data_IF_554515619346
#
_entry.id   IF_554515619346
#
_cell.length_a   1.000
_cell.length_b   1.000
_cell.length_c   1.000
_cell.angle_alpha   90.00
_cell.angle_beta   90.00
_cell.angle_gamma   90.00
#
_symmetry.space_group_name_H-M   'P 1'
#
loop_
_entity.id
_entity.type
_entity.pdbx_description
1 polymer ?
#
# COMPACT_ATOMS: atom_id res chain seq x y z
N UNK A 1 66.96 -7.82 0.21
CA UNK A 1 65.93 -8.30 0.87
C UNK A 1 64.48 -7.88 0.41
N UNK A 2 63.49 -8.58 -0.27
CA UNK A 2 62.57 -7.71 -0.67
C UNK A 2 61.67 -8.27 0.47
N UNK A 3 60.84 -7.25 1.09
CA UNK A 3 59.53 -7.72 1.94
C UNK A 3 58.17 -7.13 1.54
N UNK A 4 57.74 -8.59 0.66
CA UNK A 4 56.21 -8.91 -0.18
C UNK A 4 55.20 -8.47 1.55
N UNK A 5 54.52 -7.17 1.76
CA UNK A 5 53.32 -7.26 2.16
C UNK A 5 52.39 -8.01 1.68
N UNK A 6 51.72 -8.73 2.44
CA UNK A 6 50.58 -9.52 1.91
C UNK A 6 48.87 -8.19 2.93
N UNK A 7 48.59 -8.06 1.61
CA UNK A 7 47.26 -7.49 2.27
C UNK A 7 46.18 -8.38 1.96
N UNK A 8 45.39 -8.93 3.54
CA UNK A 8 44.32 -9.68 3.94
C UNK A 8 43.33 -8.76 3.79
N UNK A 9 42.68 -8.81 1.90
CA UNK A 9 41.11 -8.21 2.18
C UNK A 9 40.24 -9.16 3.17
N UNK A 10 39.64 -8.78 4.16
CA UNK A 10 38.60 -9.03 4.84
C UNK A 10 37.08 -8.60 4.05
N UNK A 11 36.80 -9.53 2.91
CA UNK A 11 35.00 -9.79 2.33
C UNK A 11 33.88 -9.86 3.76
N UNK A 12 33.89 -8.73 4.36
CA UNK A 12 32.90 -8.33 5.29
C UNK A 12 31.43 -8.70 4.36
N UNK A 13 31.44 -10.10 5.00
CA UNK A 13 29.69 -10.56 3.98
C UNK A 13 28.76 -9.99 4.91
N UNK A 14 28.19 -8.91 4.68
CA UNK A 14 26.81 -8.57 5.32
C UNK A 14 25.78 -9.08 5.02
N UNK A 15 25.57 -10.37 5.69
CA UNK A 15 24.05 -10.75 5.56
C UNK A 15 22.87 -10.05 5.97
N UNK A 16 22.64 -9.57 4.98
CA UNK A 16 20.97 -8.92 5.29
C UNK A 16 20.20 -10.02 6.46
N UNK A 17 20.18 -9.90 8.01
CA UNK A 17 18.95 -10.40 8.09
C UNK A 17 17.86 -10.34 7.62
N UNK A 18 16.81 -11.55 7.78
CA UNK A 18 15.15 -11.30 6.72
C UNK A 18 14.56 -10.63 8.25
N UNK A 19 14.09 -9.51 8.23
CA UNK A 19 13.09 -8.67 9.04
C UNK A 19 12.35 -9.74 9.36
N UNK A 20 11.91 -10.00 10.76
CA UNK A 20 11.00 -10.63 11.64
C UNK A 20 9.99 -9.98 11.17
N UNK A 21 8.62 -11.21 11.47
CA UNK A 21 7.26 -10.13 11.26
C UNK A 21 7.13 -9.43 12.36
N UNK A 22 7.52 -9.05 13.36
CA UNK A 22 7.43 -8.02 14.90
C UNK A 22 8.39 -7.10 14.08
N UNK A 23 9.44 -6.87 13.62
CA UNK A 23 10.24 -5.70 12.82
C UNK A 23 9.60 -5.44 11.79
N UNK A 24 8.71 -6.28 10.94
CA UNK A 24 7.59 -4.92 9.97
C UNK A 24 6.50 -5.01 10.70
N UNK A 25 5.62 -4.94 11.45
CA UNK A 25 4.78 -5.01 11.81
C UNK A 25 5.26 -3.75 12.59
N UNK A 26 6.51 -3.14 13.52
CA UNK A 26 6.36 -2.23 14.14
C UNK A 26 7.14 -1.11 13.02
N UNK A 27 7.82 -1.51 11.92
CA UNK A 27 7.94 -0.23 10.83
C UNK A 27 6.27 -0.37 9.98
N UNK A 28 5.41 -1.11 10.00
CA UNK A 28 4.19 -0.53 9.27
C UNK A 28 3.26 0.63 10.60
N UNK A 29 3.42 0.16 11.58
CA UNK A 29 2.82 0.56 12.63
C UNK A 29 2.70 2.21 12.40
N UNK A 30 1.12 2.81 12.88
CA UNK A 30 0.81 4.12 12.75
C UNK A 30 0.12 4.58 11.34
N UNK A 31 0.03 6.27 11.08
CA UNK A 31 -0.30 6.74 10.23
C UNK A 31 0.40 6.82 8.88
N UNK A 32 -0.38 6.81 7.32
CA UNK A 32 0.30 6.62 6.32
C UNK A 32 -0.30 7.38 5.89
N UNK A 33 0.37 8.82 4.68
CA UNK A 33 -0.40 9.68 4.32
C UNK A 33 -0.18 8.90 2.38
N UNK A 34 -1.30 9.11 1.92
CA UNK A 34 -1.05 8.41 0.17
C UNK A 34 -0.11 9.74 -0.49
N UNK A 35 0.70 9.55 -1.05
CA UNK A 35 1.59 10.33 -1.94
C UNK A 35 1.84 10.02 -3.14
N UNK A 36 1.28 9.02 -3.77
CA UNK A 36 0.85 8.50 -5.30
C UNK A 36 0.33 7.24 -5.32
N UNK A 37 0.02 6.65 -6.29
CA UNK A 37 -0.92 5.84 -6.85
C UNK A 37 -0.86 5.94 -8.24
N UNK A 38 -0.20 4.39 -8.89
CA UNK A 38 0.00 4.54 -10.13
C UNK A 38 -0.30 3.05 -10.73
N UNK A 39 -1.21 3.42 -11.85
CA UNK A 39 -1.13 2.02 -12.84
C UNK A 39 -0.29 2.00 -14.00
N UNK A 40 0.14 1.13 -14.32
CA UNK A 40 0.74 0.15 -15.47
C UNK A 40 0.05 -0.68 -16.55
N UNK A 41 -0.15 0.27 -17.41
CA UNK A 41 -0.85 -0.65 -18.49
C UNK A 41 -0.18 -1.85 -19.11
N UNK A 42 -0.77 -2.84 -20.14
CA UNK A 42 -0.52 -3.54 -20.82
C UNK A 42 0.47 -3.33 -22.19
N UNK A 43 0.14 -1.93 -22.46
CA UNK A 43 0.98 -1.21 -23.84
C UNK A 43 2.14 -0.40 -23.11
N UNK A 44 2.24 -0.52 -21.71
CA UNK A 44 3.51 -0.19 -21.64
C UNK A 44 3.24 1.54 -20.86
N UNK A 45 2.24 1.98 -21.02
CA UNK A 45 1.71 3.06 -20.69
C UNK A 45 1.68 3.03 -18.73
N UNK A 46 1.88 4.43 -18.30
CA UNK A 46 1.07 4.66 -16.93
C UNK A 46 0.38 5.56 -16.83
N UNK A 47 -1.00 5.32 -15.36
CA UNK A 47 -1.48 6.69 -15.73
C UNK A 47 -1.28 6.83 -14.10
N UNK A 48 -1.70 7.93 -13.34
CA UNK A 48 -2.42 8.30 -11.98
C UNK A 48 -3.80 7.96 -11.57
N UNK A 49 -3.46 7.22 -10.52
CA UNK A 49 -4.77 7.15 -9.63
C UNK A 49 -5.45 5.79 -10.42
N UNK A 50 -7.04 5.74 -10.56
CA UNK A 50 -8.12 5.19 -11.39
C UNK A 50 -8.46 6.04 -12.22
N UNK A 51 -8.08 6.05 -12.99
CA UNK A 51 -8.87 6.36 -14.14
C UNK A 51 -8.45 7.33 -14.44
N UNK A 52 -6.70 7.79 -14.20
CA UNK A 52 -5.82 9.04 -14.38
C UNK A 52 -5.79 10.04 -13.84
N UNK A 53 -6.68 10.08 -12.53
CA UNK A 53 -6.57 10.79 -11.35
C UNK A 53 -5.92 10.55 -10.15
N UNK A 54 -5.24 11.38 -9.69
CA UNK A 54 -4.27 10.93 -8.63
C UNK A 54 -5.30 11.29 -7.24
N UNK A 55 -5.20 10.06 -6.30
CA UNK A 55 -6.26 10.34 -5.35
C UNK A 55 -5.39 10.83 -3.83
N UNK A 56 -6.10 10.90 -3.18
CA UNK A 56 -5.71 11.32 -1.67
C UNK A 56 -5.94 10.05 -0.95
N UNK A 57 -5.51 9.96 0.76
CA UNK A 57 -5.84 8.68 1.30
C UNK A 57 -5.21 8.52 2.45
N UNK A 58 -5.54 8.13 3.26
CA UNK A 58 -4.72 7.67 4.70
C UNK A 58 -4.91 5.98 4.66
N UNK A 59 -3.57 5.64 5.43
CA UNK A 59 -3.56 4.08 5.91
C UNK A 59 -3.48 4.33 7.23
N UNK A 60 -3.66 3.69 8.04
CA UNK A 60 -3.13 3.78 9.49
C UNK A 60 -3.28 2.03 9.72
N UNK A 61 -2.17 2.01 10.49
CA UNK A 61 -2.01 0.53 11.07
C UNK A 61 -1.55 0.27 12.62
N UNK A 62 -1.92 -0.50 12.86
CA UNK A 62 -2.18 -0.17 14.68
C UNK A 62 -0.82 -1.16 15.12
N UNK A 63 -0.17 -0.90 16.11
CA UNK A 63 1.05 -1.00 16.51
C UNK A 63 1.02 -2.58 16.79
N UNK A 64 0.49 -3.56 16.79
CA UNK A 64 0.48 -4.92 16.77
C UNK A 64 0.67 -5.46 14.81
N UNK A 65 0.47 -4.91 14.03
CA UNK A 65 0.48 -5.10 12.93
C UNK A 65 -0.56 -6.01 12.60
N UNK A 66 -1.73 -6.51 13.32
CA UNK A 66 -2.54 -7.10 13.10
C UNK A 66 -4.19 -6.77 12.43
N UNK A 67 -4.06 -5.27 12.58
CA UNK A 67 -4.97 -4.71 11.55
C UNK A 67 -4.42 -3.68 11.17
N UNK A 68 -5.53 -3.10 9.93
CA UNK A 68 -5.14 -1.77 9.40
C UNK A 68 -6.46 -1.06 9.32
N UNK A 69 -6.51 0.05 8.51
CA UNK A 69 -7.75 0.74 8.08
C UNK A 69 -7.25 1.38 7.02
N UNK A 70 -7.84 1.58 5.80
CA UNK A 70 -7.71 2.36 4.34
C UNK A 70 -9.02 3.44 3.96
N UNK A 71 -8.02 4.52 3.82
CA UNK A 71 -9.68 5.44 3.12
C UNK A 71 -8.77 6.02 2.09
N UNK A 72 -9.17 5.98 0.87
CA UNK A 72 -8.54 6.72 0.02
C UNK A 72 -9.75 7.39 -1.24
N UNK A 73 -9.43 8.16 -1.96
CA UNK A 73 -10.58 9.14 -2.22
C UNK A 73 -10.57 9.68 -3.71
N UNK A 74 -11.07 10.11 -4.30
CA UNK A 74 -10.99 10.95 -5.78
C UNK A 74 -10.59 12.23 -5.06
N UNK A 75 -9.90 13.54 -5.30
CA UNK A 75 -9.90 14.82 -5.09
C UNK A 75 -11.35 15.41 -5.63
N UNK A 76 -11.51 16.69 -5.09
CA UNK A 76 -12.50 17.31 -5.96
C UNK A 76 -14.12 16.98 -6.07
N UNK A 77 -14.50 15.84 -5.30
CA UNK A 77 -15.67 15.51 -5.42
C UNK A 77 -16.74 16.90 -5.41
N UNK A 78 -18.07 16.89 -6.36
CA UNK A 78 -18.73 17.92 -6.60
C UNK A 78 -19.36 17.84 -5.19
N UNK A 79 -19.95 18.78 -4.32
CA UNK A 79 -20.85 19.12 -3.78
C UNK A 79 -22.18 19.10 -3.92
N UNK A 80 -22.45 18.46 -2.79
CA UNK A 80 -24.19 17.83 -3.23
C UNK A 80 -25.26 18.98 -3.69
N UNK A 81 -26.27 19.08 -4.27
CA UNK A 81 -26.97 20.59 -4.42
C UNK A 81 -27.77 20.44 -3.37
N UNK A 82 -28.58 20.02 -2.67
CA UNK A 82 -29.08 20.03 -1.54
C UNK A 82 -28.87 19.25 -0.40
N UNK A 83 -29.62 19.15 0.88
CA UNK A 83 -29.21 18.57 1.93
C UNK A 83 -29.43 17.20 1.79
N UNK A 84 -29.18 16.45 0.99
CA UNK A 84 -29.52 14.82 0.36
C UNK A 84 -28.96 14.80 -0.68
N UNK A 85 -28.07 13.73 -1.59
CA UNK A 85 -28.13 13.64 -2.69
C UNK A 85 -28.73 13.06 -3.21
N UNK A 86 -28.86 13.64 -4.72
CA UNK A 86 -29.76 13.08 -5.55
C UNK A 86 -29.40 11.22 -5.97
N UNK A 87 -29.73 10.38 -6.33
CA UNK A 87 -29.24 8.97 -6.68
C UNK A 87 -27.82 8.81 -7.31
N UNK A 88 -27.89 9.64 -8.30
CA UNK A 88 -26.52 9.98 -9.54
C UNK A 88 -25.42 10.65 -8.34
N UNK A 89 -25.55 11.16 -7.53
CA UNK A 89 -24.67 11.73 -6.74
C UNK A 89 -24.45 11.14 -6.10
N UNK A 90 -25.21 10.47 -5.09
CA UNK A 90 -24.62 9.39 -3.96
C UNK A 90 -23.73 8.44 -4.93
N UNK A 91 -24.54 7.98 -5.94
CA UNK A 91 -23.50 6.55 -6.86
C UNK A 91 -21.92 7.66 -7.35
N UNK A 92 -21.80 8.43 -7.71
CA UNK A 92 -21.11 9.10 -7.59
C UNK A 92 -19.54 9.17 -6.65
N UNK A 93 -20.39 9.96 -5.25
CA UNK A 93 -19.78 10.23 -4.16
C UNK A 93 -19.13 8.52 -4.03
N UNK A 94 -19.95 7.40 -3.92
CA UNK A 94 -19.81 5.93 -3.71
C UNK A 94 -18.69 5.10 -4.61
N UNK A 95 -18.16 5.83 -5.63
CA UNK A 95 -17.47 5.38 -6.61
C UNK A 95 -15.64 6.21 -6.25
N UNK A 96 -16.06 7.66 -5.53
CA UNK A 96 -15.32 8.48 -5.66
C UNK A 96 -14.45 8.18 -4.10
N UNK A 97 -14.88 6.89 -3.70
CA UNK A 97 -14.32 6.40 -2.15
C UNK A 97 -13.77 4.71 -2.65
N UNK A 98 -12.84 4.94 -1.28
CA UNK A 98 -12.57 3.19 -1.43
C UNK A 98 -12.49 2.96 0.20
N UNK A 99 -13.29 2.61 1.06
CA UNK A 99 -12.74 2.64 2.35
C UNK A 99 -12.94 0.99 3.32
N UNK A 100 -11.96 0.53 4.09
CA UNK A 100 -11.91 -0.29 4.51
C UNK A 100 -11.10 -0.38 5.66
N UNK A 101 -11.67 -1.82 6.79
CA UNK A 101 -10.78 -2.33 7.55
C UNK A 101 -10.42 -3.86 7.33
N UNK A 102 -9.04 -4.20 7.55
CA UNK A 102 -8.82 -5.87 7.68
C UNK A 102 -8.13 -6.05 8.59
N UNK A 103 -7.98 -7.34 8.96
CA UNK A 103 -6.89 -8.29 9.52
C UNK A 103 -5.76 -8.42 8.52
N UNK A 104 -4.74 -8.63 9.33
CA UNK A 104 -3.82 -8.63 8.76
C UNK A 104 -3.10 -10.16 8.62
N UNK A 105 -2.18 -10.64 8.14
CA UNK A 105 -1.44 -11.26 8.06
C UNK A 105 0.20 -11.25 7.17
N UNK A 106 0.91 -10.97 8.19
CA UNK A 106 2.12 -10.59 7.69
C UNK A 106 3.26 -11.53 7.38
N UNK A 107 4.08 -11.69 6.55
CA UNK A 107 4.58 -12.64 5.43
C UNK A 107 6.17 -12.03 5.56
N UNK A 108 6.62 -12.14 6.86
CA UNK A 108 7.95 -11.31 6.36
C UNK A 108 9.04 -11.41 5.75
N UNK A 109 9.07 -12.68 6.12
CA UNK A 109 10.59 -13.72 4.59
C UNK A 109 9.92 -13.02 3.38
N UNK A 110 8.78 -13.37 3.18
CA UNK A 110 8.33 -13.24 1.33
C UNK A 110 8.09 -11.97 1.40
N UNK A 111 7.93 -10.94 2.34
CA UNK A 111 7.72 -9.20 1.49
C UNK A 111 6.47 -8.85 1.62
N UNK A 112 5.30 -10.07 1.77
CA UNK A 112 3.91 -9.25 1.64
C UNK A 112 2.86 -9.31 2.96
N UNK A 113 1.63 -8.95 2.82
CA UNK A 113 0.88 -8.90 3.64
C UNK A 113 -0.23 -9.21 2.99
N UNK A 114 -1.34 -10.23 3.71
CA UNK A 114 -2.40 -10.84 3.40
C UNK A 114 -3.38 -9.98 4.10
N UNK A 115 -4.70 -9.23 3.77
CA UNK A 115 -5.52 -8.49 4.29
C UNK A 115 -7.02 -9.23 3.84
N UNK A 116 -7.78 -10.29 5.14
CA UNK A 116 -9.11 -10.21 5.06
C UNK A 116 -9.73 -9.16 5.57
N UNK A 117 -10.74 -8.49 4.85
CA UNK A 117 -11.89 -7.87 5.23
C UNK A 117 -12.60 -7.50 6.03
N UNK A 118 -12.91 -7.09 6.94
CA UNK A 118 -13.55 -7.16 8.50
C UNK A 118 -14.77 -6.22 7.96
N UNK A 119 -14.53 -5.10 7.52
CA UNK A 119 -15.64 -3.88 7.18
C UNK A 119 -15.24 -3.11 5.75
N UNK A 120 -15.85 -3.13 4.88
CA UNK A 120 -15.82 -3.06 3.41
C UNK A 120 -16.80 -1.84 2.79
N UNK A 121 -16.56 -0.54 2.35
CA UNK A 121 -18.27 -0.11 1.34
C UNK A 121 -18.34 -1.11 0.69
N UNK A 122 -17.79 -1.86 -0.25
CA UNK A 122 -18.29 -2.77 -0.96
C UNK A 122 -18.54 -4.15 -0.22
N UNK A 123 -19.82 -4.20 0.25
CA UNK A 123 -20.36 -5.07 0.98
C UNK A 123 -20.01 -6.66 0.69
N UNK A 124 -19.96 -6.91 -0.93
CA UNK A 124 -19.41 -8.16 -1.44
C UNK A 124 -18.10 -8.69 -1.15
N UNK A 125 -16.95 -7.50 -0.98
CA UNK A 125 -15.98 -7.86 -0.59
C UNK A 125 -15.38 -8.47 0.84
N UNK A 126 -16.61 -8.04 1.88
CA UNK A 126 -16.14 -8.66 3.15
C UNK A 126 -16.25 -10.02 3.55
N UNK A 127 -15.06 -10.35 3.99
CA UNK A 127 -14.79 -11.68 4.57
C UNK A 127 -13.89 -12.29 3.41
N UNK A 128 -13.28 -11.56 2.37
CA UNK A 128 -12.55 -11.65 1.11
C UNK A 128 -10.69 -11.62 1.39
N UNK A 129 -9.61 -12.12 1.42
CA UNK A 129 -8.80 -12.21 1.50
C UNK A 129 -7.77 -11.76 0.37
N UNK A 130 -7.43 -10.60 0.54
CA UNK A 130 -6.24 -10.02 -1.13
C UNK A 130 -4.68 -9.58 -0.31
N UNK A 131 -4.15 -9.74 -1.49
CA UNK A 131 -2.49 -9.82 -0.67
C UNK A 131 -1.79 -8.30 -1.53
N UNK A 132 -0.61 -7.75 -0.29
CA UNK A 132 0.22 -6.70 -0.90
C UNK A 132 1.23 -7.02 -0.56
N UNK A 133 2.20 -6.98 -1.44
CA UNK A 133 3.90 -6.86 -1.73
C UNK A 133 4.02 -5.21 -1.23
N UNK A 134 5.01 -5.48 0.07
CA UNK A 134 5.37 -3.83 0.80
C UNK A 134 6.77 -3.94 0.53
N UNK A 135 7.51 -2.72 0.01
CA UNK A 135 8.75 -2.23 0.52
C UNK A 135 9.05 -1.02 0.87
N UNK A 136 9.92 -1.32 1.69
CA UNK A 136 10.24 0.21 2.78
C UNK A 136 11.42 0.82 2.26
N UNK A 137 11.29 1.81 1.69
CA UNK A 137 12.29 3.51 1.96
C UNK A 137 12.55 3.68 2.87
N UNK A 138 13.57 3.27 3.80
CA UNK A 138 13.68 3.99 4.87
C UNK A 138 12.39 3.26 6.09
N UNK A 139 12.52 4.59 7.25
CA UNK A 139 11.44 4.26 8.23
C UNK A 139 9.91 4.95 7.50
N UNK A 140 9.84 6.13 6.80
CA UNK A 140 9.07 6.90 6.88
C UNK A 140 8.43 6.97 5.12
N UNK A 141 8.99 6.01 4.57
CA UNK A 141 8.47 5.88 2.89
C UNK A 141 8.20 4.13 2.65
N UNK A 142 7.22 4.08 2.10
CA UNK A 142 6.64 2.37 1.98
C UNK A 142 5.80 2.45 0.29
N UNK A 143 6.49 1.26 -0.50
CA UNK A 143 5.31 0.90 -1.48
C UNK A 143 4.65 0.22 -0.81
N UNK A 144 3.20 -0.14 -1.74
CA UNK A 144 2.55 -1.28 -1.54
C UNK A 144 2.20 -1.65 -3.03
N UNK A 145 2.41 -3.11 -3.34
CA UNK A 145 2.36 -3.48 -4.80
C UNK A 145 1.12 -3.80 -4.67
N UNK A 146 0.06 -4.36 -5.54
CA UNK A 146 -0.97 -5.15 -5.86
C UNK A 146 -0.80 -6.34 -6.38
N UNK A 147 -1.20 -7.46 -5.40
CA UNK A 147 -0.89 -8.77 -6.20
C UNK A 147 -1.36 -8.81 -8.04
N UNK A 148 -0.52 -9.89 -8.58
CA UNK A 148 -1.60 -9.41 -10.25
C UNK A 148 -2.11 -10.29 -10.22
N UNK A 149 -2.90 -11.30 -9.69
CA UNK A 149 -3.83 -11.74 -9.16
C UNK A 149 -5.06 -11.16 -9.16
N UNK A 150 -5.30 -9.86 -8.46
CA UNK A 150 -6.19 -9.15 -8.31
C UNK A 150 -6.24 -8.23 -9.73
N UNK A 151 -5.58 -7.84 -10.03
CA UNK A 151 -5.86 -7.15 -11.39
C UNK A 151 -6.53 -7.57 -12.74
N UNK A 152 -7.41 -6.55 -13.30
CA UNK A 152 -7.89 -6.48 -14.15
C UNK A 152 -7.57 -5.83 -15.49
N UNK A 153 -7.26 -6.66 -16.80
CA UNK A 153 -6.76 -6.34 -17.40
C UNK A 153 -7.68 -4.44 -18.03
N UNK A 154 -7.03 -3.52 -18.84
CA UNK A 154 -5.32 -3.76 -19.41
C UNK A 154 -4.21 -3.22 -17.66
N UNK A 155 -4.78 -3.52 -17.05
CA UNK A 155 -3.66 -3.21 -15.68
C UNK A 155 -2.92 -4.15 -15.58
N UNK A 156 -1.71 -3.96 -15.31
CA UNK A 156 -0.89 -5.03 -15.16
C UNK A 156 0.11 -4.82 -14.05
N UNK A 157 0.02 -3.64 -13.34
CA UNK A 157 0.47 -3.18 -12.18
C UNK A 157 0.14 -2.36 -11.43
N UNK A 158 -0.15 -2.06 -10.11
CA UNK A 158 -1.02 -1.10 -9.24
C UNK A 158 0.40 -0.72 -8.19
N UNK A 159 0.50 0.37 -7.96
CA UNK A 159 1.37 0.87 -6.55
C UNK A 159 0.94 1.80 -5.93
N UNK A 160 1.12 1.49 -4.66
CA UNK A 160 0.49 2.82 -3.76
C UNK A 160 2.01 3.18 -3.05
N UNK A 161 2.28 4.29 -2.94
CA UNK A 161 3.22 5.03 -2.54
C UNK A 161 2.95 5.93 -1.46
N UNK A 162 3.58 5.71 -0.21
CA UNK A 162 3.00 6.32 1.35
C UNK A 162 4.16 6.94 1.62
N UNK A 163 4.07 7.90 2.22
CA UNK A 163 5.13 8.93 3.66
C UNK A 163 4.52 8.57 5.29
N UNK A 164 4.93 8.10 5.92
CA UNK A 164 4.30 8.44 7.60
C UNK A 164 3.85 9.66 7.70
N UNK A 165 3.23 9.78 8.84
CA UNK A 165 2.80 11.49 9.14
C UNK A 165 3.36 11.26 10.20
N UNK A 166 4.48 12.30 10.46
CA UNK A 166 5.32 12.33 11.41
C UNK A 166 4.20 13.77 11.99
N UNK A 167 4.41 14.23 13.63
CA UNK A 167 3.97 14.88 14.40
C UNK A 167 4.46 16.44 14.32
#
# INVERSE_FOLDING_TARGET
MMCCVLFMLTLVSSRSEAQSTGDVARQLSGMWRLVANTQRLADGTTRQGTNGVANIGYAFFDATGSHMCFLMMTPNRPVWAGAAPTPEEGLAALRGINAYCATLEIHAKEGFMDRRYDINQNPGAVGKATRRWYTFQGPDRMTLRVDAAELTKPVVETLFIWERVTK
#
